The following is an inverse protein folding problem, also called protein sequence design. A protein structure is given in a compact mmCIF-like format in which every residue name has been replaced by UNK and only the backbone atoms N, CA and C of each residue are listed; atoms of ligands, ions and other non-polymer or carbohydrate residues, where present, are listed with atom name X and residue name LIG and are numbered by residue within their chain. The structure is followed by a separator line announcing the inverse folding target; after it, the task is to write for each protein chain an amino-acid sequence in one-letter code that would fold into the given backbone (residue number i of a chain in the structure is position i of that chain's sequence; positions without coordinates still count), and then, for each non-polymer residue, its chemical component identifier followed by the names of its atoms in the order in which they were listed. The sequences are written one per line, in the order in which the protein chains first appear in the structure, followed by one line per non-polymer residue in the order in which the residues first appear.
data_IF_741791244977
#
_entry.id   IF_741791244977
#
_cell.length_a   1.000
_cell.length_b   1.000
_cell.length_c   1.000
_cell.angle_alpha   90.00
_cell.angle_beta   90.00
_cell.angle_gamma   90.00
#
_symmetry.space_group_name_H-M   'P 1'
#
loop_
_entity.id
_entity.type
_entity.pdbx_description
1 polymer ?
#
# COMPACT_ATOMS: atom_id res chain seq x y z
N UNK A 1 -18.74 2.65 -81.32
CA UNK A 1 -20.27 2.50 -81.01
C UNK A 1 -20.73 3.40 -79.82
N UNK A 2 -21.54 4.33 -79.74
CA UNK A 2 -22.22 5.13 -80.74
C UNK A 2 -23.06 4.96 -80.47
N UNK A 3 -23.92 5.80 -79.72
CA UNK A 3 -25.21 6.41 -79.49
C UNK A 3 -25.91 6.89 -78.34
N UNK A 4 -25.80 8.54 -77.73
CA UNK A 4 -26.57 9.38 -78.33
C UNK A 4 -28.07 9.49 -77.59
N UNK A 5 -28.88 9.98 -76.64
CA UNK A 5 -28.14 12.14 -76.71
C UNK A 5 -29.73 12.13 -75.34
N UNK A 6 -29.45 13.36 -75.58
CA UNK A 6 -30.01 14.19 -74.22
C UNK A 6 -31.73 14.78 -74.35
N UNK A 7 -31.83 15.95 -73.84
CA UNK A 7 -31.63 16.22 -72.48
C UNK A 7 -32.99 16.52 -71.73
N UNK A 8 -32.92 17.75 -70.24
CA UNK A 8 -33.35 18.86 -69.69
C UNK A 8 -34.34 18.20 -68.69
N UNK A 9 -34.32 19.78 -67.78
CA UNK A 9 -35.07 19.82 -67.00
C UNK A 9 -34.37 20.53 -65.56
N UNK A 10 -34.40 21.94 -65.62
CA UNK A 10 -33.89 22.74 -64.46
C UNK A 10 -34.59 22.19 -63.12
N UNK A 11 -33.94 22.47 -62.15
CA UNK A 11 -34.95 22.47 -60.29
C UNK A 11 -33.51 23.09 -59.51
N UNK A 12 -34.10 24.33 -59.21
CA UNK A 12 -32.94 25.13 -57.82
C UNK A 12 -32.50 23.62 -56.88
N UNK A 13 -31.45 23.93 -56.31
CA UNK A 13 -31.05 23.00 -55.12
C UNK A 13 -32.39 23.48 -54.11
N UNK A 14 -32.34 22.75 -53.10
CA UNK A 14 -33.44 22.44 -51.77
C UNK A 14 -31.96 23.36 -50.83
N UNK A 15 -32.60 24.29 -49.98
CA UNK A 15 -32.01 24.70 -49.08
C UNK A 15 -31.43 24.30 -47.96
N UNK A 16 -29.78 24.72 -47.62
CA UNK A 16 -29.09 24.39 -46.57
C UNK A 16 -30.29 24.31 -45.58
N UNK A 17 -30.46 23.06 -44.88
CA UNK A 17 -31.39 23.10 -43.51
C UNK A 17 -29.87 23.25 -42.55
N UNK A 18 -30.03 24.49 -41.83
CA UNK A 18 -29.16 25.07 -40.91
C UNK A 18 -29.14 23.59 -39.64
N UNK A 19 -28.21 22.90 -39.56
CA UNK A 19 -27.75 22.41 -38.41
C UNK A 19 -27.85 23.25 -37.29
N UNK A 20 -28.56 23.45 -36.01
CA UNK A 20 -28.52 23.96 -34.71
C UNK A 20 -27.63 23.49 -33.94
N UNK A 21 -26.22 24.15 -33.48
CA UNK A 21 -25.85 23.35 -33.17
C UNK A 21 -26.38 23.21 -31.43
N UNK A 22 -26.38 21.44 -30.89
CA UNK A 22 -26.39 21.03 -29.59
C UNK A 22 -26.12 22.04 -28.54
N UNK A 23 -26.71 22.47 -27.16
CA UNK A 23 -25.88 23.18 -26.54
C UNK A 23 -25.02 22.36 -25.63
N UNK A 24 -23.78 22.55 -25.74
CA UNK A 24 -22.63 22.19 -24.83
C UNK A 24 -23.25 21.46 -23.03
N UNK A 25 -22.62 20.52 -22.67
CA UNK A 25 -23.16 20.38 -21.47
C UNK A 25 -22.51 21.33 -20.64
N UNK A 26 -23.28 21.86 -19.53
CA UNK A 26 -22.70 22.81 -18.35
C UNK A 26 -21.60 22.01 -17.70
N UNK A 27 -20.48 22.91 -16.96
CA UNK A 27 -19.58 22.95 -16.74
C UNK A 27 -19.89 21.54 -15.26
N UNK A 28 -19.60 20.73 -15.79
CA UNK A 28 -19.27 19.84 -14.00
C UNK A 28 -18.45 20.61 -12.64
N UNK A 29 -18.67 21.85 -12.15
CA UNK A 29 -18.12 22.77 -11.37
C UNK A 29 -19.54 22.26 -10.21
N UNK A 30 -19.43 20.86 -9.51
CA UNK A 30 -20.11 20.72 -8.31
C UNK A 30 -19.08 19.68 -7.39
N UNK A 31 -18.22 19.61 -7.66
CA UNK A 31 -17.33 18.25 -6.66
C UNK A 31 -15.90 18.60 -5.82
N UNK A 32 -15.33 20.10 -6.01
CA UNK A 32 -13.89 20.39 -5.76
C UNK A 32 -14.49 21.11 -4.23
N UNK A 33 -15.96 21.53 -3.91
CA UNK A 33 -15.87 22.57 -2.43
C UNK A 33 -16.21 21.48 -1.77
N UNK A 34 -16.84 20.20 -2.11
CA UNK A 34 -16.80 19.16 -0.64
C UNK A 34 -16.01 18.83 -0.74
N UNK A 35 -14.98 18.72 -1.30
CA UNK A 35 -13.51 17.90 -1.24
C UNK A 35 -13.02 18.58 -0.30
N UNK A 36 -12.81 20.13 -0.82
CA UNK A 36 -11.78 21.36 0.19
C UNK A 36 -12.52 21.02 1.41
N UNK A 37 -13.92 21.11 1.79
CA UNK A 37 -14.13 21.22 3.51
C UNK A 37 -14.06 19.89 3.55
N UNK A 38 -13.83 18.17 3.19
CA UNK A 38 -13.72 17.30 3.90
C UNK A 38 -12.05 17.40 4.22
N UNK A 39 -10.90 18.11 3.15
CA UNK A 39 -9.76 18.48 3.96
C UNK A 39 -9.77 19.14 4.73
N UNK A 40 -10.14 20.80 4.77
CA UNK A 40 -9.98 21.44 5.53
C UNK A 40 -10.92 21.08 7.18
N UNK A 41 -11.59 20.10 7.12
CA UNK A 41 -12.46 19.69 8.41
C UNK A 41 -11.08 18.20 8.51
N UNK A 42 -10.45 17.75 8.33
CA UNK A 42 -9.12 16.76 8.51
C UNK A 42 -7.85 17.65 8.89
N UNK A 43 -8.01 19.13 8.35
CA UNK A 43 -6.88 20.20 8.69
C UNK A 43 -6.83 20.46 10.21
N UNK A 44 -8.49 20.36 10.41
CA UNK A 44 -8.90 21.20 11.85
C UNK A 44 -9.03 20.62 13.02
N UNK A 45 -9.10 19.48 12.87
CA UNK A 45 -9.08 18.21 13.92
C UNK A 45 -8.15 17.72 14.39
N UNK A 46 -6.42 18.96 14.24
CA UNK A 46 -5.31 18.71 14.61
C UNK A 46 -5.25 19.52 15.71
N UNK A 47 -6.05 19.86 17.04
CA UNK A 47 -5.81 20.28 17.88
C UNK A 47 -6.97 20.39 18.83
N UNK A 48 -6.98 19.10 19.19
CA UNK A 48 -7.46 18.63 20.19
C UNK A 48 -6.45 16.91 20.79
N UNK A 49 -6.01 17.06 21.93
CA UNK A 49 -6.13 15.25 22.12
C UNK A 49 -7.21 14.59 22.51
N UNK A 50 -7.76 14.20 21.53
CA UNK A 50 -9.00 13.35 22.14
C UNK A 50 -7.99 12.06 22.68
N UNK A 51 -8.49 11.60 24.28
CA UNK A 51 -7.87 10.98 24.58
C UNK A 51 -7.99 9.43 23.87
N UNK A 52 -6.86 8.45 23.51
CA UNK A 52 -6.36 7.47 23.47
C UNK A 52 -7.53 6.65 24.45
N UNK A 53 -8.91 5.85 23.77
CA UNK A 53 -9.34 5.41 24.65
C UNK A 53 -8.40 3.82 24.88
N UNK A 54 -8.21 3.95 25.93
CA UNK A 54 -7.90 2.71 26.48
C UNK A 54 -8.31 1.46 26.37
N UNK A 55 -8.16 1.09 24.87
CA UNK A 55 -8.76 -0.39 25.04
C UNK A 55 -9.10 -1.21 26.28
N UNK A 56 -9.71 -2.08 26.73
CA UNK A 56 -9.40 -3.13 27.48
C UNK A 56 -8.06 -3.77 27.02
N UNK A 57 -7.25 -4.30 27.54
CA UNK A 57 -5.72 -4.43 27.01
C UNK A 57 -6.60 -6.57 26.63
N UNK A 58 -6.95 -6.58 25.33
CA UNK A 58 -7.15 -8.01 24.77
C UNK A 58 -6.30 -9.00 25.13
N UNK A 59 -6.30 -9.66 26.08
CA UNK A 59 -5.44 -11.13 26.51
C UNK A 59 -5.07 -11.79 25.55
N UNK A 60 -3.66 -11.84 25.19
CA UNK A 60 -3.28 -12.95 23.85
C UNK A 60 -2.31 -13.60 25.02
N UNK A 61 -1.54 -14.57 24.22
CA UNK A 61 -0.19 -15.19 24.87
C UNK A 61 1.09 -14.56 24.40
N UNK A 62 1.75 -14.51 25.19
CA UNK A 62 3.52 -14.30 24.66
C UNK A 62 3.50 -14.78 23.60
N UNK A 63 4.12 -13.98 22.55
CA UNK A 63 4.25 -15.20 21.06
C UNK A 63 5.62 -16.25 21.44
N UNK A 64 5.39 -17.08 20.05
CA UNK A 64 5.61 -18.00 19.97
C UNK A 64 7.53 -17.95 19.82
N UNK A 65 8.13 -19.03 21.04
CA UNK A 65 9.49 -18.96 20.51
C UNK A 65 9.96 -19.69 19.37
N UNK A 66 10.56 -19.03 18.27
CA UNK A 66 11.08 -19.55 17.12
C UNK A 66 12.21 -20.32 16.86
N UNK A 67 12.26 -20.90 15.84
CA UNK A 67 13.83 -21.38 15.89
C UNK A 67 14.41 -20.09 15.27
N UNK A 68 15.87 -20.41 14.76
CA UNK A 68 15.87 -19.38 13.67
C UNK A 68 15.37 -19.68 12.27
N UNK A 69 14.89 -18.80 11.74
CA UNK A 69 14.32 -18.75 10.60
C UNK A 69 15.32 -18.74 9.42
N UNK A 70 15.12 -19.91 8.64
CA UNK A 70 15.55 -20.53 7.68
C UNK A 70 14.69 -21.54 6.61
N UNK A 71 15.22 -21.46 5.28
CA UNK A 71 14.65 -22.39 4.81
C UNK A 71 14.13 -23.42 5.52
N UNK A 72 14.87 -24.52 5.74
CA UNK A 72 14.65 -25.42 6.93
C UNK A 72 13.88 -25.50 7.58
N UNK A 73 13.47 -24.56 8.77
CA UNK A 73 12.53 -24.02 9.52
C UNK A 73 11.36 -23.40 9.26
N UNK A 74 11.38 -22.92 8.07
CA UNK A 74 10.00 -22.21 8.07
C UNK A 74 8.26 -23.10 8.49
N UNK A 75 8.54 -24.31 7.84
CA UNK A 75 7.15 -24.90 8.60
C UNK A 75 6.83 -25.08 9.94
N UNK A 76 8.30 -25.09 11.04
CA UNK A 76 8.26 -25.01 12.44
C UNK A 76 7.22 -23.95 12.73
N UNK A 77 7.97 -22.49 11.85
CA UNK A 77 8.15 -21.15 12.13
C UNK A 77 6.24 -20.76 11.95
N UNK A 78 5.93 -21.33 10.52
CA UNK A 78 4.48 -20.77 10.76
C UNK A 78 3.42 -21.60 11.07
N UNK A 79 3.95 -22.87 11.92
CA UNK A 79 3.00 -24.01 12.96
C UNK A 79 3.09 -23.27 14.21
N UNK A 80 4.09 -22.99 14.75
CA UNK A 80 4.23 -22.10 15.94
C UNK A 80 2.97 -20.95 16.46
N UNK A 81 3.28 -19.71 15.11
CA UNK A 81 2.63 -18.79 15.16
C UNK A 81 1.01 -19.24 15.14
N UNK A 82 0.80 -19.93 13.76
CA UNK A 82 -0.60 -20.54 13.83
C UNK A 82 -1.27 -20.81 15.15
N UNK A 83 -0.34 -21.92 16.36
CA UNK A 83 -0.89 -22.56 17.29
C UNK A 83 -1.18 -21.39 18.44
N UNK A 84 -0.08 -20.13 18.35
CA UNK A 84 -0.17 -18.68 19.12
C UNK A 84 -1.50 -17.84 18.79
N UNK A 85 -1.64 -18.06 17.71
CA UNK A 85 -2.83 -17.27 17.35
C UNK A 85 -4.62 -17.89 17.86
N UNK A 86 -4.05 -19.61 17.80
CA UNK A 86 -5.62 -20.48 18.28
C UNK A 86 -5.53 -20.10 19.60
N UNK A 87 -4.37 -20.13 20.68
CA UNK A 87 -4.61 -19.50 21.85
C UNK A 87 -5.16 -18.32 22.00
N UNK A 88 -4.28 -16.99 20.96
CA UNK A 88 -4.92 -15.88 21.42
C UNK A 88 -6.49 -15.68 21.00
N UNK A 89 -7.05 -16.24 19.85
CA UNK A 89 -8.34 -16.52 19.59
C UNK A 89 -8.89 -17.47 20.44
N UNK A 90 -8.80 -18.13 22.38
CA UNK A 90 -8.98 -19.09 22.82
C UNK A 90 -9.22 -17.58 23.52
N UNK A 91 -8.46 -17.29 23.71
CA UNK A 91 -8.39 -16.15 25.10
C UNK A 91 -9.19 -14.91 24.88
N UNK A 92 -8.97 -14.03 23.75
CA UNK A 92 -9.94 -13.58 23.59
C UNK A 92 -11.53 -13.52 23.55
N UNK A 93 -11.83 -14.75 23.12
CA UNK A 93 -13.64 -15.16 23.74
C UNK A 93 -13.70 -15.52 24.68
N UNK A 94 -12.93 -15.81 25.39
CA UNK A 94 -12.91 -16.34 27.00
C UNK A 94 -13.29 -14.67 27.69
N UNK A 95 -12.39 -14.00 27.14
CA UNK A 95 -12.26 -12.41 27.91
C UNK A 95 -13.94 -11.71 27.00
N UNK A 96 -14.43 -12.49 26.16
CA UNK A 96 -15.79 -11.90 25.85
C UNK A 96 -15.96 -10.91 24.06
N UNK A 97 -14.55 -10.47 23.68
CA UNK A 97 -13.82 -10.29 22.32
C UNK A 97 -14.37 -10.95 21.24
N UNK A 98 -15.52 -11.04 21.00
CA UNK A 98 -15.97 -12.35 19.64
C UNK A 98 -15.15 -11.94 18.30
N UNK A 99 -15.07 -10.50 18.22
CA UNK A 99 -14.22 -10.13 17.04
C UNK A 99 -12.83 -10.16 16.79
N UNK A 100 -11.95 -9.71 17.72
CA UNK A 100 -10.55 -10.11 18.02
C UNK A 100 -10.49 -12.01 18.49
N UNK A 101 -11.45 -12.50 18.87
CA UNK A 101 -11.48 -13.74 18.64
C UNK A 101 -11.39 -14.45 17.23
N UNK A 102 -12.35 -13.89 16.66
CA UNK A 102 -12.85 -14.61 15.01
C UNK A 102 -11.43 -13.79 13.84
N UNK A 103 -10.92 -12.76 14.26
CA UNK A 103 -9.51 -12.29 13.61
C UNK A 103 -8.45 -13.20 13.81
N UNK A 104 -8.12 -13.73 15.12
CA UNK A 104 -7.48 -14.38 15.50
C UNK A 104 -7.13 -16.13 15.03
N UNK A 105 -8.47 -16.41 15.13
CA UNK A 105 -9.01 -17.58 14.45
C UNK A 105 -8.89 -18.06 12.88
N UNK A 106 -9.24 -16.96 12.11
CA UNK A 106 -8.74 -17.04 10.82
C UNK A 106 -7.33 -17.01 10.77
N UNK A 107 -6.30 -16.30 11.28
CA UNK A 107 -5.07 -16.54 11.75
C UNK A 107 -4.39 -17.85 11.54
N UNK A 108 -5.11 -18.24 12.90
CA UNK A 108 -5.12 -19.89 13.16
C UNK A 108 -5.36 -21.31 11.88
N UNK A 109 -5.98 -20.96 10.64
CA UNK A 109 -5.80 -21.73 9.86
C UNK A 109 -4.30 -22.67 9.28
N UNK A 110 -4.73 -24.01 8.91
CA UNK A 110 -3.61 -24.45 8.17
C UNK A 110 -3.05 -23.75 6.91
N UNK A 111 -4.02 -22.71 6.08
CA UNK A 111 -3.46 -22.58 4.98
C UNK A 111 -2.73 -21.55 4.97
N UNK A 112 -2.58 -20.33 6.41
CA UNK A 112 -1.99 -19.19 6.63
C UNK A 112 -0.43 -19.89 6.74
N UNK A 113 0.52 -19.10 5.98
CA UNK A 113 2.15 -19.09 6.14
C UNK A 113 2.46 -17.78 7.11
N UNK A 114 2.69 -17.86 8.61
CA UNK A 114 3.22 -16.68 9.48
C UNK A 114 4.46 -17.14 10.16
N UNK A 115 4.86 -16.14 9.46
CA UNK A 115 6.42 -15.52 9.53
C UNK A 115 6.58 -15.16 11.39
N UNK A 116 5.86 -14.02 11.73
CA UNK A 116 5.23 -13.80 13.13
C UNK A 116 3.63 -13.46 13.27
N UNK A 117 3.51 -13.92 14.36
CA UNK A 117 1.96 -13.50 15.44
C UNK A 117 2.11 -12.84 16.59
N UNK A 118 1.87 -11.97 16.66
CA UNK A 118 1.64 -11.28 18.30
C UNK A 118 0.20 -10.63 18.36
N UNK A 119 -0.68 -11.04 19.11
CA UNK A 119 -2.15 -10.74 19.36
C UNK A 119 -2.28 -9.77 20.60
N UNK A 120 -0.89 -9.59 21.08
CA UNK A 120 -1.20 -8.18 22.23
C UNK A 120 -1.47 -7.44 21.91
N UNK A 121 -2.25 -6.51 22.39
CA UNK A 121 -2.65 -4.63 21.39
C UNK A 121 -3.11 -4.61 20.65
N UNK A 122 -3.01 -3.75 19.80
CA UNK A 122 -3.39 -3.63 18.10
C UNK A 122 -3.05 -5.12 17.39
N UNK A 123 -2.14 -5.31 17.83
CA UNK A 123 -1.55 -7.05 17.19
C UNK A 123 -0.26 -6.94 16.03
N UNK A 124 0.21 -7.52 15.57
CA UNK A 124 1.29 -7.80 14.43
C UNK A 124 1.24 -9.27 13.57
N UNK A 125 1.60 -8.93 12.79
CA UNK A 125 1.30 -10.08 12.18
C UNK A 125 2.35 -9.88 10.79
N UNK A 126 3.24 -11.18 10.57
CA UNK A 126 3.76 -11.14 9.27
C UNK A 126 3.20 -12.50 8.36
N UNK A 127 2.80 -12.32 7.38
CA UNK A 127 2.19 -13.50 6.59
C UNK A 127 2.82 -13.68 5.04
N UNK A 128 3.00 -14.76 4.76
CA UNK A 128 3.36 -15.07 3.62
C UNK A 128 2.40 -15.27 2.59
N UNK A 129 2.64 -15.17 1.35
CA UNK A 129 1.69 -16.23 0.39
C UNK A 129 2.61 -16.09 -0.81
N UNK A 130 2.86 -17.54 -1.08
CA UNK A 130 3.65 -18.28 -2.09
C UNK A 130 4.81 -19.39 -1.09
N UNK A 131 6.03 -19.73 -2.37
CA UNK A 131 6.60 -20.56 -1.68
C UNK A 131 7.83 -19.54 -1.40
N UNK A 132 8.29 -18.99 0.06
CA UNK A 132 9.33 -17.47 0.15
C UNK A 132 10.63 -18.69 0.09
N UNK A 133 10.94 -19.36 0.46
CA UNK A 133 12.16 -20.49 0.36
C UNK A 133 12.80 -20.58 -0.94
N UNK A 134 12.03 -20.62 -1.71
CA UNK A 134 11.98 -20.98 -3.74
C UNK A 134 12.03 -19.29 -4.37
N UNK A 135 11.22 -18.07 -3.46
CA UNK A 135 11.17 -17.33 -4.43
C UNK A 135 12.51 -16.49 -5.00
N UNK A 136 12.34 -16.19 -6.43
CA UNK A 136 13.28 -14.93 -6.76
C UNK A 136 12.99 -13.71 -6.80
N UNK A 137 11.40 -13.16 -6.93
CA UNK A 137 10.98 -11.94 -6.20
C UNK A 137 10.01 -11.98 -5.41
N UNK A 138 10.57 -10.87 -4.45
CA UNK A 138 9.89 -11.19 -2.81
C UNK A 138 9.52 -9.76 -3.28
N UNK A 139 8.04 -9.82 -2.64
CA UNK A 139 7.09 -8.49 -2.47
C UNK A 139 7.36 -8.27 -1.11
N UNK A 140 7.36 -7.36 -0.51
CA UNK A 140 7.07 -6.58 1.20
C UNK A 140 6.31 -5.86 1.23
N UNK A 141 4.64 -5.57 1.50
CA UNK A 141 3.83 -4.53 1.54
C UNK A 141 4.13 -3.96 2.91
N UNK A 142 3.94 -2.68 2.84
CA UNK A 142 3.57 -2.19 4.35
C UNK A 142 2.98 -1.27 4.44
N UNK A 143 1.59 -1.37 5.65
CA UNK A 143 0.55 -1.01 5.54
C UNK A 143 0.28 0.48 5.74
N UNK A 144 -0.66 1.07 5.71
CA UNK A 144 -0.87 2.42 5.86
C UNK A 144 -1.60 2.05 7.65
N UNK A 145 -2.03 3.45 8.02
CA UNK A 145 -2.70 4.25 9.35
C UNK A 145 -4.22 2.77 9.20
N UNK A 146 -4.77 2.55 10.73
CA UNK A 146 -5.77 1.93 10.65
C UNK A 146 -5.94 0.62 10.37
N UNK A 147 -4.39 0.16 10.42
CA UNK A 147 -4.32 -1.42 9.93
C UNK A 147 -3.72 -1.88 11.17
N UNK A 148 -4.87 -3.00 11.64
CA UNK A 148 -4.08 -4.00 12.91
C UNK A 148 -4.64 -5.49 12.87
N UNK A 149 -4.34 -5.85 13.93
CA UNK A 149 -5.07 -7.59 13.53
C UNK A 149 -6.96 -7.52 13.30
N UNK A 150 -7.15 -6.70 13.86
CA UNK A 150 -9.37 -6.27 13.87
C UNK A 150 -9.47 -5.85 12.21
N UNK A 151 -8.46 -5.26 11.35
CA UNK A 151 -9.18 -4.99 10.00
C UNK A 151 -7.72 -5.43 9.31
N UNK A 152 -7.03 -6.63 9.70
CA UNK A 152 -5.97 -7.28 8.65
C UNK A 152 -6.56 -8.32 7.39
N UNK A 153 -8.00 -8.41 7.34
CA UNK A 153 -8.59 -9.03 6.81
C UNK A 153 -8.36 -8.12 4.97
N UNK A 154 -8.68 -7.09 5.09
CA UNK A 154 -8.12 -5.81 4.08
C UNK A 154 -7.38 -5.58 3.22
N UNK A 155 -5.95 -5.74 4.54
CA UNK A 155 -4.69 -5.95 4.01
C UNK A 155 -4.56 -6.90 3.57
N UNK A 156 -4.85 -8.03 3.92
CA UNK A 156 -4.69 -9.99 3.41
C UNK A 156 -5.19 -9.53 2.03
N UNK A 157 -6.49 -9.15 1.79
CA UNK A 157 -6.74 -9.55 0.25
C UNK A 157 -6.15 -8.43 -0.84
N UNK A 158 -5.12 -7.40 -0.29
CA UNK A 158 -4.31 -6.61 -0.85
C UNK A 158 -3.16 -7.44 -1.25
N UNK A 159 -2.55 -8.25 -0.40
CA UNK A 159 -1.36 -9.30 -0.77
C UNK A 159 -1.63 -9.88 -1.71
N UNK A 160 -2.46 -10.92 -1.81
CA UNK A 160 -3.86 -11.66 -2.10
C UNK A 160 -3.49 -11.34 -3.39
N UNK A 161 -4.06 -10.78 -4.22
CA UNK A 161 -4.08 -9.79 -5.28
C UNK A 161 -3.08 -9.46 -5.65
N UNK A 162 -2.28 -8.95 -5.16
CA UNK A 162 -0.80 -9.07 -5.46
C UNK A 162 -0.07 -10.58 -5.86
N UNK A 163 -0.16 -11.40 -5.19
CA UNK A 163 -0.03 -12.33 -5.12
C UNK A 163 -0.43 -13.30 -6.55
N UNK A 164 -1.76 -13.24 -6.33
CA UNK A 164 -2.52 -13.97 -7.79
C UNK A 164 -1.71 -13.10 -9.04
N UNK A 165 -1.63 -11.93 -8.88
CA UNK A 165 -1.22 -11.33 -10.44
C UNK A 165 0.07 -11.42 -10.96
N UNK A 166 1.31 -11.88 -9.52
CA UNK A 166 2.45 -12.17 -10.01
C UNK A 166 2.99 -13.22 -10.69
N UNK A 167 1.77 -14.49 -9.83
CA UNK A 167 1.75 -15.50 -9.63
C UNK A 167 1.36 -15.86 -11.62
N UNK A 168 0.49 -15.52 -12.01
CA UNK A 168 0.40 -15.35 -13.51
C UNK A 168 1.60 -15.43 -14.59
N UNK A 169 2.80 -15.00 -14.02
CA UNK A 169 3.80 -14.37 -15.17
C UNK A 169 4.52 -15.62 -14.27
N UNK A 170 5.12 -15.26 -13.13
CA UNK A 170 6.14 -16.23 -12.49
C UNK A 170 5.80 -16.68 -10.99
N UNK A 171 5.52 -17.99 -10.89
CA UNK A 171 5.03 -18.71 -9.79
C UNK A 171 6.45 -18.84 -8.67
N UNK A 172 7.64 -18.41 -9.45
CA UNK A 172 8.61 -18.61 -8.28
C UNK A 172 8.54 -16.77 -7.65
N UNK A 173 7.30 -16.46 -6.97
CA UNK A 173 7.05 -15.19 -6.45
C UNK A 173 6.71 -14.99 -4.98
N UNK A 174 6.72 -14.40 -3.82
CA UNK A 174 6.33 -14.14 -2.50
C UNK A 174 5.91 -12.98 -2.33
N UNK A 175 4.63 -13.24 -1.69
CA UNK A 175 4.38 -11.53 -1.50
C UNK A 175 4.34 -11.86 0.28
N UNK A 176 4.87 -10.64 1.22
CA UNK A 176 4.98 -10.65 2.61
C UNK A 176 3.74 -9.41 2.51
N UNK A 177 2.78 -9.91 3.83
CA UNK A 177 1.91 -8.99 4.27
C UNK A 177 2.59 -8.24 6.00
N UNK A 178 3.54 -7.05 6.03
CA UNK A 178 4.14 -7.10 6.96
C UNK A 178 3.43 -6.00 7.66
N UNK A 179 2.38 -6.43 8.91
CA UNK A 179 1.98 -5.63 9.76
C UNK A 179 3.07 -6.06 11.07
N UNK A 180 4.31 -5.44 11.02
CA UNK A 180 5.14 -5.35 12.05
C UNK A 180 5.17 -4.46 12.81
N UNK A 181 4.48 -3.55 12.98
CA UNK A 181 4.23 -1.98 14.18
C UNK A 181 2.90 -1.75 13.90
N UNK A 182 2.96 -0.93 15.21
CA UNK A 182 1.43 -0.55 16.09
C UNK A 182 1.35 1.03 14.75
N UNK A 183 0.47 0.70 13.47
CA UNK A 183 -0.26 1.74 12.99
C UNK A 183 -0.45 3.11 13.85
N UNK A 184 -0.65 3.89 12.78
CA UNK A 184 -1.10 5.22 13.40
C UNK A 184 -2.59 5.33 13.44
N UNK A 185 -3.63 5.62 13.95
CA UNK A 185 -4.98 6.24 13.44
C UNK A 185 -4.84 7.31 13.25
N UNK A 186 -6.02 7.57 11.45
CA UNK A 186 -5.91 8.34 10.98
C UNK A 186 -6.73 9.71 11.34
N UNK A 187 -7.10 9.74 12.74
CA UNK A 187 -7.83 10.91 13.34
C UNK A 187 -6.78 11.30 14.45
N UNK A 188 -5.28 10.91 14.34
CA UNK A 188 -4.54 11.76 15.29
C UNK A 188 -3.45 12.22 14.76
N UNK A 189 -3.00 13.56 15.33
CA UNK A 189 -1.83 14.15 14.68
C UNK A 189 -0.69 13.06 14.63
N UNK A 190 -0.82 11.69 14.88
CA UNK A 190 0.51 11.11 14.63
C UNK A 190 0.77 10.88 13.48
N UNK A 191 -0.51 10.46 12.66
CA UNK A 191 -0.22 10.45 11.21
C UNK A 191 0.03 11.68 10.46
N UNK A 192 0.56 12.77 10.96
CA UNK A 192 0.84 14.08 10.27
C UNK A 192 2.39 14.06 10.77
N UNK A 193 3.11 13.08 11.71
CA UNK A 193 4.48 13.00 12.24
C UNK A 193 5.33 12.13 11.90
N UNK A 194 6.28 11.98 12.00
CA UNK A 194 7.27 10.59 11.71
C UNK A 194 7.23 9.32 12.73
N UNK A 195 7.20 9.86 14.36
CA UNK A 195 7.72 9.10 15.38
C UNK A 195 7.62 7.78 15.29
N UNK A 196 5.81 7.41 14.53
CA UNK A 196 5.65 5.82 14.55
C UNK A 196 6.37 5.21 13.51
N UNK A 197 6.72 5.58 12.23
CA UNK A 197 7.85 5.45 11.20
C UNK A 197 8.76 5.50 11.54
N UNK A 198 10.04 6.43 12.71
CA UNK A 198 10.80 6.92 13.24
C UNK A 198 11.43 4.82 13.87
N UNK A 199 9.99 4.86 15.06
CA UNK A 199 10.12 3.86 15.73
C UNK A 199 10.05 2.36 14.75
N UNK A 200 8.76 2.20 13.82
CA UNK A 200 8.74 0.86 12.94
C UNK A 200 10.14 0.75 11.59
N UNK A 201 11.04 1.59 11.73
CA UNK A 201 12.16 1.61 10.75
C UNK A 201 12.64 0.44 10.92
N UNK A 202 13.31 0.14 12.46
CA UNK A 202 14.57 -0.40 13.03
C UNK A 202 13.96 -2.05 12.95
N UNK A 203 12.75 -2.33 12.60
CA UNK A 203 11.77 -3.59 12.59
C UNK A 203 11.63 -3.94 11.39
N UNK A 204 11.37 -2.81 10.58
CA UNK A 204 11.64 -3.23 8.93
C UNK A 204 12.66 -3.65 8.34
N UNK A 205 13.91 -2.71 8.98
CA UNK A 205 15.35 -2.93 8.70
C UNK A 205 15.72 -4.61 9.45
N UNK A 206 15.58 -4.72 10.52
CA UNK A 206 15.88 -5.96 11.16
C UNK A 206 14.79 -7.28 10.10
N UNK A 207 13.64 -6.92 9.74
CA UNK A 207 13.30 -8.37 9.37
C UNK A 207 13.90 -7.74 7.59
N UNK A 208 14.02 -7.21 6.84
CA UNK A 208 13.89 -7.23 5.51
C UNK A 208 16.05 -7.75 5.37
N UNK A 209 17.07 -7.73 6.46
CA UNK A 209 18.38 -8.04 7.01
C UNK A 209 17.60 -10.08 7.02
N UNK A 210 16.52 -10.45 7.88
CA UNK A 210 16.83 -11.23 8.30
C UNK A 210 16.21 -12.61 6.69
N UNK A 211 15.19 -11.58 6.04
CA UNK A 211 14.40 -11.86 5.24
C UNK A 211 15.34 -13.04 3.89
N UNK A 212 16.46 -12.15 4.00
CA UNK A 212 18.06 -12.25 2.84
C UNK A 212 18.22 -13.75 3.37
N UNK A 213 17.86 -14.30 4.80
CA UNK A 213 18.99 -15.14 5.20
C UNK A 213 17.82 -16.67 5.49
N UNK A 214 16.57 -16.61 4.63
CA UNK A 214 15.50 -17.45 5.13
C UNK A 214 15.55 -17.89 3.37
N UNK A 215 15.39 -17.11 2.31
CA UNK A 215 15.16 -17.50 0.42
C UNK A 215 16.82 -17.92 0.59
N UNK A 216 17.02 -19.09 -0.07
CA UNK A 216 17.94 -19.81 -0.13
C UNK A 216 18.84 -19.19 -1.36
N UNK A 217 18.83 -17.71 -1.87
CA UNK A 217 19.14 -17.06 -3.04
C UNK A 217 19.90 -15.77 -2.94
N UNK A 218 21.12 -15.66 -3.18
CA UNK A 218 22.04 -14.82 -3.20
C UNK A 218 21.43 -13.28 -4.06
N UNK A 219 20.75 -14.35 -5.03
CA UNK A 219 20.13 -13.37 -6.20
C UNK A 219 18.41 -13.20 -5.97
N UNK A 220 18.15 -13.53 -4.68
CA UNK A 220 16.60 -13.09 -4.63
C UNK A 220 16.23 -11.51 -4.69
N UNK A 221 15.12 -11.38 -5.57
CA UNK A 221 15.35 -9.63 -5.20
C UNK A 221 13.84 -9.35 -4.20
N UNK A 222 14.15 -7.92 -3.54
CA UNK A 222 13.71 -7.79 -2.58
C UNK A 222 12.48 -6.14 -3.19
N UNK A 223 11.57 -6.09 -2.97
CA UNK A 223 10.48 -4.55 -3.35
C UNK A 223 9.89 -4.17 -2.24
N UNK A 224 10.09 -3.08 -2.03
CA UNK A 224 9.09 -2.90 -0.75
C UNK A 224 7.84 -1.92 -1.59
N UNK A 225 6.46 -2.43 -1.35
CA UNK A 225 5.60 -1.42 -1.46
C UNK A 225 4.92 -1.05 -0.38
N UNK A 226 5.01 0.25 -0.25
CA UNK A 226 4.48 1.06 0.80
C UNK A 226 3.24 2.13 0.77
N UNK A 227 2.29 1.74 0.96
CA UNK A 227 1.55 1.98 1.13
C UNK A 227 0.89 3.40 2.39
N UNK A 228 0.29 4.58 1.82
CA UNK A 228 -0.09 5.68 2.85
C UNK A 228 1.10 6.11 3.97
N UNK A 229 0.84 5.80 5.06
CA UNK A 229 1.74 6.19 6.32
C UNK A 229 3.06 5.20 6.35
N UNK A 230 2.62 3.74 5.42
CA UNK A 230 3.82 2.75 5.32
C UNK A 230 4.89 3.06 4.00
N UNK A 231 4.88 4.17 3.86
CA UNK A 231 5.76 4.95 3.00
C UNK A 231 6.77 5.53 3.26
N UNK A 232 6.10 6.47 4.37
CA UNK A 232 7.07 7.23 5.67
C UNK A 232 7.76 6.06 6.29
N UNK A 233 7.20 4.84 6.79
CA UNK A 233 8.07 4.02 7.49
C UNK A 233 8.85 3.67 6.77
N UNK A 234 8.70 3.12 5.37
CA UNK A 234 9.81 2.62 4.34
C UNK A 234 11.00 3.73 4.15
N UNK A 235 10.18 4.84 3.31
CA UNK A 235 11.47 5.99 3.67
C UNK A 235 12.23 5.89 4.91
N UNK A 236 12.36 6.40 6.58
CA UNK A 236 12.74 6.07 7.43
C UNK A 236 13.88 4.70 7.38
N UNK A 237 13.11 3.53 6.90
CA UNK A 237 14.45 2.45 6.80
C UNK A 237 15.17 2.45 5.72
N UNK A 238 15.22 3.53 4.65
CA UNK A 238 15.91 3.07 3.38
C UNK A 238 17.34 3.00 3.37
N UNK A 239 17.45 3.29 4.31
CA UNK A 239 19.03 3.64 4.17
C UNK A 239 19.72 2.67 4.33
N UNK A 240 20.61 2.15 3.37
CA UNK A 240 21.36 1.32 3.05
C UNK A 240 20.13 -0.45 3.34
N UNK A 241 19.29 -0.43 3.33
CA UNK A 241 18.19 -1.27 2.90
C UNK A 241 18.61 -2.22 1.81
N UNK A 242 18.60 -3.37 2.29
CA UNK A 242 19.07 -4.41 0.92
C UNK A 242 17.78 -4.93 0.30
N UNK A 243 16.95 -4.10 -0.63
CA UNK A 243 16.14 -4.13 -1.64
C UNK A 243 16.02 -3.35 -2.52
N UNK A 244 15.78 -3.78 -4.32
CA UNK A 244 16.25 -3.33 -5.28
C UNK A 244 14.82 -1.83 -5.60
N UNK A 245 13.72 -2.28 -4.99
CA UNK A 245 12.85 -1.14 -5.54
C UNK A 245 12.46 -0.71 -4.47
N UNK A 246 11.81 0.66 -4.34
CA UNK A 246 11.11 1.16 -3.20
C UNK A 246 9.83 2.02 -3.82
N UNK A 247 8.45 1.43 -3.83
CA UNK A 247 7.21 1.76 -4.24
C UNK A 247 6.95 2.52 -2.99
N UNK A 248 6.22 3.62 -3.52
CA UNK A 248 5.53 4.80 -2.65
C UNK A 248 4.08 5.01 -3.47
N UNK A 249 3.03 4.14 -2.94
CA UNK A 249 2.04 4.20 -2.77
C UNK A 249 1.35 4.71 -2.14
N UNK A 250 0.21 5.90 -3.00
CA UNK A 250 -0.54 6.83 -2.29
C UNK A 250 -0.20 7.80 -0.83
N UNK A 251 1.38 7.95 -1.09
CA UNK A 251 2.32 8.63 -0.42
C UNK A 251 1.81 10.29 0.08
N UNK A 252 1.73 10.35 1.40
CA UNK A 252 1.31 11.76 2.08
C UNK A 252 3.22 12.52 2.11
N UNK A 253 4.27 11.58 1.97
CA UNK A 253 5.72 12.02 1.68
C UNK A 253 6.25 10.94 2.64
N UNK A 254 7.82 11.36 2.15
CA UNK A 254 8.51 10.91 2.93
C UNK A 254 9.39 10.80 4.52
N UNK A 255 9.35 12.52 4.75
CA UNK A 255 10.17 12.83 5.21
C UNK A 255 11.70 13.38 4.96
N UNK A 256 11.88 13.27 3.64
CA UNK A 256 13.06 13.61 2.96
C UNK A 256 12.11 14.54 1.76
N UNK A 257 13.15 15.50 1.19
CA UNK A 257 13.27 16.50 0.30
C UNK A 257 13.10 15.66 -1.72
N UNK A 258 14.18 14.67 -1.28
CA UNK A 258 14.09 14.11 -2.37
C UNK A 258 14.78 12.69 -2.58
N UNK A 259 14.44 12.03 -3.64
CA UNK A 259 14.46 10.34 -3.62
C UNK A 259 16.25 10.31 -3.36
N UNK A 260 17.11 10.94 -3.79
CA UNK A 260 18.41 10.66 -3.35
C UNK A 260 18.40 10.87 -1.90
N UNK A 261 18.58 11.88 -1.17
CA UNK A 261 18.15 12.20 0.20
C UNK A 261 17.72 10.70 1.16
N UNK A 262 16.95 9.89 0.56
CA UNK A 262 16.89 8.53 1.40
C UNK A 262 18.23 7.73 1.36
N UNK A 263 19.24 8.05 0.81
CA UNK A 263 20.43 7.19 0.75
C UNK A 263 19.99 5.59 0.74
N UNK A 264 19.04 5.42 -0.31
CA UNK A 264 18.60 3.94 -0.77
C UNK A 264 19.64 3.70 -2.07
N UNK A 265 19.71 2.40 -2.29
CA UNK A 265 19.97 2.20 -3.35
C UNK A 265 19.36 1.59 -4.46
N UNK A 266 17.71 1.34 -4.30
CA UNK A 266 16.86 0.87 -4.25
C UNK A 266 15.91 1.59 -5.42
N UNK A 267 15.71 1.58 -6.83
CA UNK A 267 14.73 2.20 -7.64
C UNK A 267 13.61 2.43 -6.81
N UNK A 268 13.38 4.17 -6.40
CA UNK A 268 12.43 4.46 -5.97
C UNK A 268 11.47 5.17 -7.22
N UNK A 269 10.11 4.20 -7.21
CA UNK A 269 8.75 4.27 -7.45
C UNK A 269 8.00 5.12 -6.83
N UNK A 270 6.83 6.04 -7.60
CA UNK A 270 5.76 6.86 -6.81
C UNK A 270 4.72 6.73 -7.88
N UNK A 271 3.62 6.55 -7.46
CA UNK A 271 2.29 6.31 -7.79
C UNK A 271 1.39 7.06 -6.71
N UNK A 272 0.01 7.92 -7.76
CA UNK A 272 -1.12 8.35 -7.06
C UNK A 272 -2.52 8.32 -7.86
N UNK A 273 -3.28 7.67 -7.41
CA UNK A 273 -4.67 7.47 -7.48
C UNK A 273 -5.31 8.64 -8.27
N UNK A 274 -5.96 9.20 -9.55
CA UNK A 274 -6.48 10.31 -9.74
C UNK A 274 -7.63 11.07 -8.79
N UNK A 275 -8.32 9.84 -7.75
CA UNK A 275 -9.39 10.08 -7.07
C UNK A 275 -8.85 9.96 -5.42
N UNK A 276 -7.30 9.72 -5.48
CA UNK A 276 -6.97 9.55 -4.29
C UNK A 276 -6.71 10.78 -3.14
N UNK A 277 -7.61 10.84 -2.49
CA UNK A 277 -7.90 12.40 -1.32
C UNK A 277 -6.66 13.09 -0.82
N UNK A 278 -5.31 11.46 -0.87
CA UNK A 278 -3.52 12.23 -0.23
C UNK A 278 -3.42 13.69 -1.19
N UNK A 279 -3.46 13.70 -2.39
CA UNK A 279 -3.29 14.78 -3.21
C UNK A 279 -4.04 15.91 -2.29
N UNK A 280 -4.73 16.44 -1.94
CA UNK A 280 -5.42 17.46 -1.21
C UNK A 280 -4.64 17.70 0.09
N UNK A 281 -3.72 16.91 0.49
CA UNK A 281 -2.88 16.54 1.66
C UNK A 281 -2.29 17.90 1.95
N UNK A 282 -1.75 18.85 2.31
CA UNK A 282 -0.73 19.77 2.51
C UNK A 282 0.84 19.11 2.65
N UNK A 283 1.39 18.97 1.48
CA UNK A 283 3.08 18.38 1.55
C UNK A 283 3.97 19.46 2.20
N UNK A 284 4.24 19.83 3.47
CA UNK A 284 4.79 20.99 4.00
C UNK A 284 5.75 20.06 4.97
N UNK A 285 7.12 20.10 5.05
CA UNK A 285 7.64 20.15 6.56
C UNK A 285 7.66 21.01 7.04
N UNK A 286 7.58 21.09 8.63
CA UNK A 286 7.43 22.17 9.44
C UNK A 286 8.00 21.54 11.15
N UNK A 287 8.87 22.08 11.73
CA UNK A 287 9.31 21.91 12.72
C UNK A 287 8.36 22.83 13.63
N UNK A 288 7.47 22.07 14.63
CA UNK A 288 6.73 22.55 15.81
C UNK A 288 7.35 22.08 16.64
N UNK A 289 7.70 22.96 17.92
CA UNK A 289 7.84 22.56 19.31
C UNK A 289 8.63 21.07 19.48
N UNK A 290 9.51 21.28 18.50
CA UNK A 290 10.50 19.67 18.51
C UNK A 290 9.87 18.89 17.77
N UNK A 291 8.73 18.86 17.12
CA UNK A 291 8.04 17.70 16.45
C UNK A 291 7.90 18.27 15.29
N UNK A 292 8.63 17.45 14.09
CA UNK A 292 8.21 17.28 12.49
C UNK A 292 6.81 17.06 12.10
N UNK A 293 6.19 18.14 11.56
CA UNK A 293 4.73 17.89 10.92
C UNK A 293 4.85 18.03 9.27
N UNK A 294 4.52 17.30 9.02
CA UNK A 294 4.18 16.61 7.55
C UNK A 294 5.75 16.02 6.81
N UNK A 295 5.40 15.26 5.63
CA UNK A 295 6.50 14.66 5.47
C UNK A 295 7.61 14.87 4.17
N UNK A 296 7.88 16.41 4.13
CA UNK A 296 8.81 16.75 2.68
C UNK A 296 7.99 16.85 1.72
N UNK A 297 8.87 16.52 0.67
CA UNK A 297 8.26 17.11 -0.79
C UNK A 297 7.37 15.86 -1.30
N UNK A 298 6.14 16.13 -2.07
CA UNK A 298 5.32 14.96 -2.16
C UNK A 298 6.02 14.07 -3.27
N UNK A 299 6.21 12.81 -2.98
CA UNK A 299 6.61 11.72 -4.28
C UNK A 299 6.50 11.94 -5.93
N UNK A 300 4.85 12.47 -6.31
CA UNK A 300 4.87 12.80 -7.22
C UNK A 300 5.01 14.18 -8.13
N UNK A 301 6.00 14.97 -6.76
CA UNK A 301 6.67 16.05 -8.01
C UNK A 301 7.74 15.43 -8.65
N UNK A 302 7.83 16.50 -9.91
CA UNK A 302 8.79 15.80 -10.31
C UNK A 302 10.26 16.39 -9.51
N UNK A 303 10.10 17.39 -8.43
CA UNK A 303 11.45 17.75 -7.70
C UNK A 303 11.73 16.63 -6.72
N UNK A 304 11.08 15.61 -6.11
CA UNK A 304 11.83 14.68 -5.79
C UNK A 304 12.09 13.53 -6.30
N UNK A 305 12.00 13.54 -7.50
CA UNK A 305 13.13 12.26 -8.34
C UNK A 305 12.78 11.09 -8.31
N UNK A 306 11.49 10.58 -8.05
CA UNK A 306 10.83 9.07 -8.10
C UNK A 306 10.80 8.93 -9.55
N UNK A 307 10.72 8.16 -9.98
CA UNK A 307 10.06 7.25 -11.05
C UNK A 307 8.65 6.83 -10.84
N UNK A 308 7.68 7.74 -11.39
CA UNK A 308 6.44 7.83 -11.15
C UNK A 308 5.68 6.99 -12.37
N UNK A 309 4.59 6.45 -12.33
CA UNK A 309 3.98 5.22 -12.79
C UNK A 309 2.21 5.59 -12.79
N UNK A 310 1.76 5.04 -13.88
CA UNK A 310 0.40 5.13 -13.62
C UNK A 310 -0.47 4.53 -12.40
N UNK A 311 -1.37 4.79 -11.53
CA UNK A 311 -1.76 4.13 -10.99
C UNK A 311 -3.76 3.92 -11.20
N UNK A 312 -4.22 4.54 -12.45
CA UNK A 312 -6.15 4.69 -12.94
C UNK A 312 -6.39 5.53 -12.15
N UNK A 313 -7.53 5.58 -12.06
CA UNK A 313 -8.10 6.48 -11.44
C UNK A 313 -9.09 5.56 -10.22
N UNK A 314 -8.19 5.44 -9.68
CA UNK A 314 -8.78 4.59 -8.29
C UNK A 314 -8.45 5.03 -7.03
N UNK A 315 -9.18 5.41 -6.01
CA UNK A 315 -9.06 5.87 -4.45
C UNK A 315 -8.00 5.58 -4.21
N UNK A 316 -7.66 5.81 -2.33
CA UNK A 316 -6.91 5.51 -2.03
C UNK A 316 -6.68 4.16 -1.48
N UNK A 317 -7.55 3.55 -1.40
CA UNK A 317 -7.76 2.12 -1.46
C UNK A 317 -7.40 0.98 -1.91
N UNK A 318 -7.53 1.28 -3.37
CA UNK A 318 -7.67 0.56 -4.56
C UNK A 318 -6.74 0.36 -5.29
N UNK A 319 -5.56 0.61 -4.35
CA UNK A 319 -4.18 0.31 -5.71
C UNK A 319 -4.28 -1.11 -6.00
N UNK A 320 -4.63 -2.27 -5.25
CA UNK A 320 -4.56 -3.61 -5.20
C UNK A 320 -5.57 -4.20 -6.22
N UNK A 321 -6.51 -3.01 -6.41
CA UNK A 321 -7.70 -4.07 -7.04
C UNK A 321 -7.54 -4.85 -7.98
N UNK A 322 -7.77 -5.88 -8.32
CA UNK A 322 -7.61 -6.35 -9.57
C UNK A 322 -8.28 -5.96 -10.31
N UNK A 323 -6.95 -6.68 -11.87
CA UNK A 323 -7.28 -5.55 -12.92
C UNK A 323 -7.29 -4.46 -13.42
N UNK A 324 -7.01 -3.40 -12.06
CA UNK A 324 -6.09 -2.31 -12.15
C UNK A 324 -5.06 -1.87 -12.58
N UNK A 325 -4.49 -0.61 -13.26
CA UNK A 325 -3.51 -0.21 -14.15
C UNK A 325 -2.38 -0.22 -12.51
N UNK A 326 -2.62 -0.31 -11.86
CA UNK A 326 -1.68 0.37 -10.48
C UNK A 326 -1.26 -1.12 -10.18
N UNK A 327 -2.39 -2.23 -9.89
CA UNK A 327 -1.83 -3.26 -10.01
C UNK A 327 -0.66 -4.21 -10.59
N UNK A 328 -0.78 -3.92 -12.14
CA UNK A 328 -0.57 -4.15 -13.27
C UNK A 328 1.35 -3.69 -12.74
N UNK A 329 1.18 -2.24 -13.14
CA UNK A 329 2.69 -1.93 -12.67
C UNK A 329 3.50 -2.15 -11.33
N UNK A 330 2.88 -2.56 -10.38
CA UNK A 330 3.13 -3.19 -9.09
C UNK A 330 3.72 -4.78 -9.74
N UNK A 331 3.08 -4.97 -10.03
CA UNK A 331 4.05 -6.88 -10.71
C UNK A 331 4.89 -6.84 -11.39
N UNK A 332 4.92 -5.96 -12.64
CA UNK A 332 6.25 -5.52 -13.25
C UNK A 332 7.05 -4.97 -12.93
N UNK A 333 7.05 -4.11 -11.84
CA UNK A 333 8.16 -3.55 -10.77
C UNK A 333 8.94 -4.81 -9.96
N UNK A 334 7.40 -5.42 -9.44
CA UNK A 334 8.36 -6.52 -8.44
C UNK A 334 9.29 -7.85 -9.66
N UNK A 335 8.59 -7.83 -10.54
CA UNK A 335 8.78 -9.03 -11.23
C UNK A 335 10.71 -9.08 -12.67
N UNK A 336 10.70 -6.98 -12.49
CA UNK A 336 11.91 -6.34 -12.74
C UNK A 336 11.92 -5.79 -14.23
N UNK A 337 10.52 -5.98 -15.06
CA UNK A 337 10.08 -5.80 -16.26
C UNK A 337 9.57 -4.13 -16.30
N UNK A 338 10.69 -3.39 -15.34
CA UNK A 338 10.49 -1.81 -15.51
C UNK A 338 10.56 -1.29 -16.68
N UNK A 339 10.59 -1.55 -18.14
CA UNK A 339 10.64 -0.85 -19.40
C UNK A 339 9.22 -1.06 -19.37
N UNK A 340 8.25 -2.21 -19.13
CA UNK A 340 6.91 -2.07 -19.62
C UNK A 340 5.81 -1.17 -18.49
N UNK A 341 6.28 -0.37 -17.72
CA UNK A 341 5.81 0.17 -16.82
C UNK A 341 5.45 1.56 -16.83
N UNK A 342 3.76 1.89 -16.99
CA UNK A 342 3.40 2.36 -17.63
C UNK A 342 3.53 4.09 -16.69
N UNK A 343 4.30 4.88 -17.23
CA UNK A 343 4.18 6.20 -16.76
C UNK A 343 2.91 6.87 -16.26
N UNK A 344 3.24 8.04 -15.74
CA UNK A 344 2.31 8.99 -14.83
C UNK A 344 2.55 10.74 -15.53
#
# INVERSE_FOLDING_TARGET
MGAGGPPSGGGAPPARASATPLPAPPPRRRHTWRRAILATLITAAVVLPLSAAARPAIPAPPPATLPHLSAATLDKAYAANRANAAEAARMAAAHGDKHRAAADRSLATPTHHLLRFDGRGEGQVTEVFGDLAHADHIAVLVPGSDTSLDTYARFRAEATALHHELTRTDPRTAVIAWLGYQTPDTISTTVTTTGRADQAAPQLREFIRRLKGIADQDEATVSLLCHSYGSVVCARAATDLDATDLVLLGSPGTGADTAAALHTRARVWAARGTDDWVADVPHIKTDLFGTTIGFGTDPMSPSFGANRFAAGDGGHSDYFDPGSVSLTNLARIVLGDTSEVTRA
#
